data_IF_671183583697
#
_entry.id   IF_671183583697
#
_cell.length_a   1.000
_cell.length_b   1.000
_cell.length_c   1.000
_cell.angle_alpha   90.00
_cell.angle_beta   90.00
_cell.angle_gamma   90.00
#
_symmetry.space_group_name_H-M   'P 1'
#
loop_
_entity.id
_entity.type
_entity.pdbx_description
1 polymer ?
#
# COMPACT_ATOMS: atom_id res chain seq x y z
N UNK A 1 -5.08 12.22 -1.99
CA UNK A 1 -3.53 11.89 -1.93
C UNK A 1 -2.63 10.69 -0.98
N UNK A 2 -2.40 9.46 -1.81
CA UNK A 2 -1.63 8.77 -0.89
C UNK A 2 -0.21 8.93 -0.16
N UNK A 3 -0.30 9.37 1.47
CA UNK A 3 0.95 10.45 1.80
C UNK A 3 1.70 9.52 2.72
N UNK A 4 1.38 8.06 2.66
CA UNK A 4 2.08 6.98 3.87
C UNK A 4 2.05 5.32 3.52
N UNK A 5 2.48 4.83 3.96
CA UNK A 5 2.39 3.43 4.69
C UNK A 5 1.65 2.76 4.97
N UNK A 6 1.14 1.86 5.34
CA UNK A 6 0.40 1.22 6.70
C UNK A 6 0.12 -0.24 6.81
N UNK A 7 -0.08 -0.61 8.05
CA UNK A 7 -0.22 -2.34 8.25
C UNK A 7 -1.52 -2.27 9.04
N UNK A 8 -2.57 -2.73 8.41
CA UNK A 8 -3.64 -2.80 9.14
C UNK A 8 -4.21 -4.15 9.23
N UNK A 9 -4.87 -4.57 10.27
CA UNK A 9 -5.29 -6.33 10.73
C UNK A 9 -6.55 -5.47 11.71
N UNK A 10 -8.25 -5.84 11.40
CA UNK A 10 -9.16 -5.40 12.44
C UNK A 10 -9.32 -3.76 12.05
N UNK A 11 -9.75 -3.32 13.50
CA UNK A 11 -9.34 -2.15 13.65
C UNK A 11 -7.82 -1.55 14.20
N UNK A 12 -6.92 -2.13 14.27
CA UNK A 12 -5.87 -1.54 14.54
C UNK A 12 -4.82 -1.23 13.28
N UNK A 13 -4.78 0.05 12.98
CA UNK A 13 -3.75 0.68 11.98
C UNK A 13 -2.26 0.91 12.68
N UNK A 14 -1.13 0.48 12.00
CA UNK A 14 0.09 1.52 12.28
C UNK A 14 -0.01 1.86 10.86
N UNK A 15 0.26 3.49 10.55
CA UNK A 15 0.68 4.04 10.24
C UNK A 15 1.70 4.92 9.69
N UNK A 16 2.81 5.09 8.73
CA UNK A 16 4.05 6.00 8.65
C UNK A 16 3.88 6.94 7.56
N UNK A 17 3.92 8.24 7.65
CA UNK A 17 4.25 9.17 6.56
C UNK A 17 5.54 8.78 5.60
N UNK A 18 5.31 9.11 4.19
CA UNK A 18 6.48 8.91 3.17
C UNK A 18 7.91 9.56 4.47
N UNK A 19 9.03 9.14 3.95
CA UNK A 19 9.40 7.85 2.81
C UNK A 19 9.70 6.31 3.68
N UNK A 20 8.93 6.63 4.45
CA UNK A 20 8.47 5.20 5.36
C UNK A 20 8.18 3.99 4.38
N UNK A 21 8.76 2.67 5.10
CA UNK A 21 7.74 1.08 4.31
C UNK A 21 7.14 0.72 4.71
N UNK A 22 6.82 -0.48 4.26
CA UNK A 22 5.64 -1.32 5.54
C UNK A 22 7.08 -2.17 6.27
N UNK A 23 8.50 -2.26 6.24
CA UNK A 23 9.06 -2.85 6.58
C UNK A 23 9.52 -1.93 8.78
N UNK A 24 9.61 -0.86 7.86
CA UNK A 24 8.88 0.57 9.27
C UNK A 24 8.24 0.13 10.54
N UNK A 25 7.09 -0.07 9.35
CA UNK A 25 5.47 -0.13 10.16
C UNK A 25 5.54 -1.71 11.05
N UNK A 26 6.32 -2.46 10.45
CA UNK A 26 6.69 -3.58 11.01
C UNK A 26 7.49 -3.81 12.35
N UNK A 27 8.34 -3.35 12.26
CA UNK A 27 9.69 -2.75 13.34
C UNK A 27 8.97 -2.25 14.55
N UNK A 28 7.76 -0.72 14.38
CA UNK A 28 7.13 -0.59 15.29
C UNK A 28 6.42 -1.45 15.85
N UNK A 29 5.58 -2.79 15.18
CA UNK A 29 4.56 -3.15 15.57
C UNK A 29 5.21 -4.50 16.21
N UNK A 30 5.91 -4.72 16.33
CA UNK A 30 7.49 -5.56 16.97
C UNK A 30 7.91 -5.05 18.57
N UNK A 31 8.07 -3.63 18.19
CA UNK A 31 8.80 -2.59 19.14
C UNK A 31 7.37 -2.75 20.65
N UNK A 32 6.46 -2.36 19.65
CA UNK A 32 5.27 -2.02 20.81
C UNK A 32 4.20 -3.52 21.69
N UNK A 33 5.11 -4.92 20.81
CA UNK A 33 4.77 -6.05 21.47
C UNK A 33 3.27 -6.36 20.98
N UNK A 34 3.00 -5.82 20.01
CA UNK A 34 1.02 -5.92 19.48
C UNK A 34 0.99 -7.09 18.82
N UNK A 35 1.87 -7.63 18.57
CA UNK A 35 1.82 -9.32 17.64
C UNK A 35 3.06 -10.15 17.93
N UNK A 36 2.81 -11.37 18.63
CA UNK A 36 4.14 -11.72 19.09
C UNK A 36 4.83 -12.27 17.56
N UNK A 37 3.91 -12.84 16.47
CA UNK A 37 4.61 -13.21 15.24
C UNK A 37 4.20 -12.54 14.12
N UNK A 38 4.49 -11.42 13.98
CA UNK A 38 4.07 -10.86 12.91
C UNK A 38 4.08 -11.22 11.66
N UNK A 39 5.33 -12.17 11.26
CA UNK A 39 5.61 -12.60 9.95
C UNK A 39 4.34 -13.35 9.64
N UNK A 40 4.04 -14.37 10.21
CA UNK A 40 2.72 -15.17 10.03
C UNK A 40 1.03 -14.40 10.11
N UNK A 41 1.64 -13.11 10.75
CA UNK A 41 -0.01 -12.51 11.00
C UNK A 41 0.10 -10.92 9.75
N UNK A 42 0.70 -10.18 10.51
CA UNK A 42 0.41 -8.73 10.25
C UNK A 42 1.54 -8.05 9.26
N UNK A 43 2.47 -8.89 9.15
CA UNK A 43 3.29 -8.51 8.09
C UNK A 43 3.04 -9.20 6.72
N UNK A 44 2.10 -9.92 6.49
CA UNK A 44 1.66 -10.38 5.16
C UNK A 44 1.12 -9.35 4.20
N UNK A 45 1.62 -9.29 3.11
CA UNK A 45 1.14 -8.86 2.04
C UNK A 45 -0.29 -8.35 2.20
N UNK A 46 -1.10 -9.09 2.51
CA UNK A 46 -2.77 -9.05 3.10
C UNK A 46 -2.85 -7.92 3.72
N UNK A 47 -2.27 -7.62 4.67
CA UNK A 47 -2.58 -6.46 5.93
C UNK A 47 -1.52 -5.22 5.40
N UNK A 48 -1.01 -5.10 4.61
CA UNK A 48 -0.29 -3.62 3.89
C UNK A 48 -0.87 -3.15 2.61
N UNK A 49 -0.59 -1.87 3.06
CA UNK A 49 -1.40 -0.94 2.52
C UNK A 49 -1.27 0.59 2.28
N UNK A 50 -1.78 1.37 2.35
CA UNK A 50 -1.26 3.02 2.10
C UNK A 50 -2.40 3.65 3.28
N UNK A 51 -2.22 4.88 3.08
CA UNK A 51 -3.20 5.49 4.01
C UNK A 51 -3.24 6.99 2.86
N UNK A 52 -4.53 8.06 3.46
CA UNK A 52 -4.49 9.44 2.65
C UNK A 52 -4.65 10.06 3.91
N UNK A 53 -4.48 11.98 3.39
CA UNK A 53 -4.72 12.76 4.21
C UNK A 53 -5.59 12.86 5.29
N UNK A 54 -7.18 11.82 5.30
CA UNK A 54 -7.84 11.55 5.63
C UNK A 54 -8.01 10.18 7.04
N UNK A 55 -6.90 9.80 6.83
CA UNK A 55 -6.51 8.49 7.31
C UNK A 55 -6.93 7.24 7.23
N UNK A 56 -7.46 7.62 5.67
CA UNK A 56 -8.32 5.85 5.40
C UNK A 56 -7.19 5.16 4.53
N UNK A 57 -7.57 4.20 5.08
CA UNK A 57 -6.46 2.88 5.18
C UNK A 57 -6.85 2.61 3.40
N UNK A 58 -6.04 2.10 2.39
CA UNK A 58 -6.44 1.89 1.06
C UNK A 58 -5.22 0.72 0.82
N UNK A 59 -6.07 -0.55 0.65
CA UNK A 59 -5.09 -1.99 0.09
C UNK A 59 -4.14 -1.39 -1.16
N UNK A 60 -3.30 -2.35 -1.87
CA UNK A 60 -2.24 -1.95 -2.86
C UNK A 60 -2.95 -1.27 -3.73
N UNK A 61 -4.25 -2.41 -4.39
CA UNK A 61 -4.80 -1.78 -5.51
C UNK A 61 -5.32 -0.67 -5.45
N UNK A 62 -6.64 -0.30 -4.32
CA UNK A 62 -7.22 0.46 -4.42
C UNK A 62 -6.48 2.26 -3.94
N UNK A 63 -4.58 1.62 -3.56
CA UNK A 63 -3.87 2.84 -3.18
C UNK A 63 -4.03 3.37 -4.66
N UNK A 64 -3.34 2.89 -5.96
CA UNK A 64 -3.09 2.52 -7.39
C UNK A 64 -4.33 3.82 -7.82
N UNK A 65 -5.81 3.15 -7.39
CA UNK A 65 -6.58 3.73 -8.44
C UNK A 65 -6.99 4.71 -7.71
N UNK A 66 -6.86 5.25 -6.57
CA UNK A 66 -6.85 6.50 -5.60
C UNK A 66 -5.91 7.58 -6.03
N UNK A 67 -4.34 7.21 -6.06
CA UNK A 67 -3.23 8.18 -6.67
C UNK A 67 -3.93 8.26 -8.20
N UNK A 68 -4.34 7.69 -9.04
CA UNK A 68 -4.75 7.89 -10.43
C UNK A 68 -5.43 8.94 -10.01
N UNK A 69 -6.83 8.50 -9.81
CA UNK A 69 -7.89 9.50 -9.66
C UNK A 69 -7.77 11.09 -8.90
N UNK A 70 -6.83 11.04 -8.02
CA UNK A 70 -6.24 11.98 -7.54
C UNK A 70 -5.00 12.77 -8.07
N UNK A 71 -4.81 12.16 -9.25
CA UNK A 71 -3.42 12.75 -9.84
C UNK A 71 -2.42 12.84 -9.32
N UNK A 72 -1.89 12.14 -8.52
CA UNK A 72 -0.95 11.68 -7.90
C UNK A 72 0.23 10.84 -9.39
N UNK A 73 -0.41 10.20 -9.32
CA UNK A 73 0.03 8.54 -10.61
C UNK A 73 -0.56 9.11 -12.01
N UNK A 74 -0.13 9.25 -12.84
CA UNK A 74 -0.72 8.99 -14.55
C UNK A 74 -0.24 7.62 -14.54
N UNK A 75 -0.94 7.11 -15.66
CA UNK A 75 -1.55 5.88 -16.31
C UNK A 75 -0.61 6.10 -17.47
N UNK A 76 0.61 5.66 -17.37
CA UNK A 76 1.83 6.01 -18.78
C UNK A 76 0.49 4.91 -20.22
N UNK A 77 0.33 5.36 -21.18
CA UNK A 77 -0.19 4.64 -22.26
C UNK A 77 -0.25 3.41 -22.69
N UNK A 78 1.08 3.50 -22.38
CA UNK A 78 1.81 1.81 -22.68
C UNK A 78 1.32 1.14 -21.33
N UNK A 79 0.76 1.37 -20.75
CA UNK A 79 0.43 0.27 -19.28
C UNK A 79 -1.37 0.15 -19.43
N UNK A 80 -1.96 1.06 -20.32
CA UNK A 80 -3.16 1.48 -20.48
C UNK A 80 -3.50 0.40 -21.90
N UNK A 81 -2.71 0.14 -23.17
CA UNK A 81 -2.49 -0.25 -24.16
C UNK A 81 -2.18 -1.90 -23.76
N UNK A 82 -1.38 -2.23 -22.96
CA UNK A 82 -0.66 -3.49 -22.35
C UNK A 82 -2.42 -4.18 -21.59
N UNK A 83 -3.03 -3.79 -20.96
CA UNK A 83 -3.99 -3.75 -20.00
C UNK A 83 -5.35 -4.34 -21.01
N UNK A 84 -5.56 -3.32 -22.32
CA UNK A 84 -6.24 -3.83 -23.56
C UNK A 84 -6.27 -4.83 -23.93
N UNK A 85 -4.86 -5.20 -24.40
CA UNK A 85 -4.61 -6.03 -25.20
C UNK A 85 -4.04 -7.42 -24.59
N UNK A 86 -4.78 -7.57 -23.15
CA UNK A 86 -4.48 -8.62 -22.16
C UNK A 86 -2.83 -9.04 -22.15
N UNK A 87 -1.99 -8.49 -22.61
CA UNK A 87 -1.00 -8.53 -22.14
C UNK A 87 -0.06 -8.12 -20.91
N UNK A 88 -1.13 -7.44 -20.24
CA UNK A 88 -0.28 -7.08 -19.16
C UNK A 88 -1.74 -7.92 -17.77
N UNK A 89 -1.59 -9.23 -17.42
CA UNK A 89 -2.77 -8.43 -16.07
C UNK A 89 -2.22 -8.19 -15.68
N UNK A 90 -3.27 -6.77 -14.93
CA UNK A 90 -2.49 -6.01 -13.63
C UNK A 90 -2.58 -6.62 -12.40
N UNK A 91 -1.22 -7.09 -12.07
CA UNK A 91 -0.66 -7.73 -10.98
C UNK A 91 -0.54 -6.94 -9.79
N UNK A 92 -1.88 -6.64 -9.09
CA UNK A 92 -2.17 -5.87 -7.97
C UNK A 92 -1.29 -6.27 -6.93
N UNK A 93 -0.33 -6.99 -7.04
CA UNK A 93 0.85 -7.30 -6.16
C UNK A 93 2.23 -6.79 -6.27
N UNK A 94 1.88 -6.21 -7.39
CA UNK A 94 3.36 -5.39 -7.41
C UNK A 94 3.89 -4.29 -6.91
N UNK A 95 2.61 -3.12 -6.51
CA UNK A 95 2.74 -1.99 -5.73
C UNK A 95 3.65 -2.16 -4.60
N UNK A 96 5.03 -0.99 -4.92
CA UNK A 96 5.82 -1.09 -3.33
C UNK A 96 5.52 0.57 -3.48
N UNK A 97 6.10 0.81 -2.01
CA UNK A 97 5.80 2.17 -1.18
C UNK A 97 6.47 3.42 -2.66
N UNK A 98 7.45 2.70 -3.03
CA UNK A 98 7.76 3.61 -4.13
C UNK A 98 7.47 4.21 -5.48
N UNK A 99 6.27 3.52 -5.63
CA UNK A 99 5.33 3.05 -6.82
C UNK A 99 4.65 4.71 -6.67
N UNK A 100 4.62 5.68 -5.27
CA UNK A 100 3.27 6.16 -4.84
C UNK A 100 4.01 7.75 -4.68
N UNK A 101 5.03 7.77 -4.84
CA UNK A 101 5.76 9.08 -4.61
C UNK A 101 6.41 9.73 -5.85
#
# INVERSE_FOLDING_TARGET
MIIGVAVKAGDLMVALPKPNRHADCTNIILSLGLVPDIQNQWGKSAHQGFYCENGKFYTRPQAFLHAVECGQQEWTANQLELIALGEMEFSRLGLCSEDLW
#
